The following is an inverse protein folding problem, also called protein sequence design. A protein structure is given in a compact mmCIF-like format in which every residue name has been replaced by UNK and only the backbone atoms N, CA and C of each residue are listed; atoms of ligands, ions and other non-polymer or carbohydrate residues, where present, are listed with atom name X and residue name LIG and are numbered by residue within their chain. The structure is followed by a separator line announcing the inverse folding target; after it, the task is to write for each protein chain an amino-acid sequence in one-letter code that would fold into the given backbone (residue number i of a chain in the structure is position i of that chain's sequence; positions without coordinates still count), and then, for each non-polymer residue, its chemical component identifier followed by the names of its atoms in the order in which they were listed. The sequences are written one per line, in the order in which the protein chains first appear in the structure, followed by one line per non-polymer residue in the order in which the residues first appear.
data_IF_911112145381
#
_entry.id   IF_911112145381
#
_cell.length_a   1.000
_cell.length_b   1.000
_cell.length_c   1.000
_cell.angle_alpha   90.00
_cell.angle_beta   90.00
_cell.angle_gamma   90.00
#
_symmetry.space_group_name_H-M   'P 1'
#
loop_
_entity.id
_entity.type
_entity.pdbx_description
1 polymer ?
#
# COMPACT_ATOMS: atom_id res chain seq x y z
N UNK A 1 -6.81 11.18 0.51
CA UNK A 1 -7.70 10.25 -0.73
C UNK A 1 -8.46 9.01 -0.05
N UNK A 2 -9.52 9.13 0.55
CA UNK A 2 -10.18 7.75 0.69
C UNK A 2 -10.90 7.31 -0.38
N UNK A 3 -10.16 5.76 -0.95
CA UNK A 3 -10.79 4.97 -1.56
C UNK A 3 -11.59 4.36 -1.10
N UNK A 4 -12.85 4.55 -2.27
CA UNK A 4 -13.78 3.84 -2.26
C UNK A 4 -14.42 2.19 -2.68
N UNK A 5 -15.09 1.64 -2.14
CA UNK A 5 -16.06 0.28 -2.84
C UNK A 5 -17.17 0.68 -3.80
N UNK A 6 -16.11 0.60 -4.57
CA UNK A 6 -16.65 0.29 -6.06
C UNK A 6 -16.37 -1.25 -6.56
N UNK A 7 -17.66 -1.95 -6.35
CA UNK A 7 -18.05 -3.34 -7.11
C UNK A 7 -17.63 -4.57 -7.40
N UNK A 8 -18.28 -4.95 -5.80
CA UNK A 8 -17.95 -6.19 -5.64
C UNK A 8 -19.59 -6.78 -5.70
N UNK A 9 -19.56 -7.71 -6.89
CA UNK A 9 -20.63 -8.41 -7.49
C UNK A 9 -19.65 -9.71 -6.50
N UNK A 10 -20.43 -10.54 -5.36
CA UNK A 10 -20.04 -11.85 -4.97
C UNK A 10 -20.46 -12.65 -5.66
N UNK A 11 -19.90 -13.33 -6.70
CA UNK A 11 -20.40 -14.43 -7.41
C UNK A 11 -20.17 -16.16 -6.96
N UNK A 12 -19.44 -16.62 -5.94
CA UNK A 12 -19.30 -17.73 -5.47
C UNK A 12 -19.24 -18.05 -3.85
N UNK A 13 -18.75 -19.50 -3.22
CA UNK A 13 -19.80 -19.35 -2.27
C UNK A 13 -18.34 -19.92 -0.95
N UNK A 14 -17.64 -20.48 -1.61
CA UNK A 14 -16.52 -21.25 -0.39
C UNK A 14 -15.58 -20.46 0.47
N UNK A 15 -15.07 -19.45 -0.51
CA UNK A 15 -14.04 -18.83 -0.16
C UNK A 15 -14.42 -17.40 0.87
N UNK A 16 -15.89 -17.51 0.89
CA UNK A 16 -16.06 -16.73 1.55
C UNK A 16 -15.81 -17.15 3.19
N UNK A 17 -15.82 -17.65 3.64
CA UNK A 17 -16.10 -18.04 5.12
C UNK A 17 -14.78 -17.07 5.50
N UNK A 18 -13.66 -17.63 4.85
CA UNK A 18 -12.06 -17.21 5.67
C UNK A 18 -11.96 -15.43 5.09
N UNK A 19 -12.45 -14.78 3.77
CA UNK A 19 -12.67 -13.68 3.46
C UNK A 19 -13.77 -13.06 4.55
N UNK A 20 -14.74 -13.53 4.72
CA UNK A 20 -15.45 -12.97 5.87
C UNK A 20 -14.94 -12.77 7.45
N UNK A 21 -14.60 -13.65 7.59
CA UNK A 21 -14.29 -14.00 8.91
C UNK A 21 -12.59 -13.13 8.69
N UNK A 22 -11.89 -12.30 7.96
CA UNK A 22 -10.77 -11.63 7.48
C UNK A 22 -11.43 -10.38 7.55
N UNK A 23 -12.56 -10.04 6.61
CA UNK A 23 -13.05 -8.40 6.57
C UNK A 23 -13.93 -8.19 8.50
N UNK A 24 -14.15 -9.49 9.04
CA UNK A 24 -14.65 -8.80 10.16
C UNK A 24 -13.81 -9.00 11.43
N UNK A 25 -12.33 -9.10 11.43
CA UNK A 25 -11.00 -9.02 12.07
C UNK A 25 -10.88 -7.21 11.23
N UNK A 26 -10.51 -7.44 10.22
CA UNK A 26 -10.05 -6.04 10.12
C UNK A 26 -10.99 -5.00 10.69
N UNK A 27 -12.41 -5.04 10.35
CA UNK A 27 -13.11 -4.18 10.92
C UNK A 27 -13.10 -3.57 12.47
N UNK A 28 -12.37 -4.44 13.12
CA UNK A 28 -11.35 -3.89 14.61
C UNK A 28 -10.62 -2.72 14.51
N UNK A 29 -10.11 -2.76 12.94
CA UNK A 29 -8.95 -1.50 12.84
C UNK A 29 -9.35 -0.62 12.01
N UNK A 30 -9.40 0.96 13.06
CA UNK A 30 -10.07 1.87 12.45
C UNK A 30 -9.35 2.48 10.61
N UNK A 31 -7.99 1.94 10.96
CA UNK A 31 -7.37 2.27 9.49
C UNK A 31 -7.67 0.92 7.77
N UNK A 32 -7.73 -0.23 8.72
CA UNK A 32 -8.03 -1.29 8.36
C UNK A 32 -8.93 -1.49 7.45
N UNK A 33 -9.79 -0.90 8.20
CA UNK A 33 -11.74 -1.42 8.03
C UNK A 33 -12.44 -1.32 6.71
N UNK A 34 -12.84 -2.98 6.25
CA UNK A 34 -13.65 -2.83 5.28
C UNK A 34 -13.85 -1.27 4.20
N UNK A 35 -14.14 -0.88 4.73
CA UNK A 35 -15.10 0.75 4.04
C UNK A 35 -13.56 1.21 3.01
N UNK A 36 -12.21 1.20 3.30
CA UNK A 36 -11.41 2.11 3.52
C UNK A 36 -10.07 0.57 2.29
N UNK A 37 -10.78 -0.26 2.08
CA UNK A 37 -9.79 -1.23 0.89
C UNK A 37 -10.42 -1.84 0.00
N UNK A 38 -9.68 -2.18 -0.64
CA UNK A 38 -10.32 -3.13 -1.98
C UNK A 38 -10.33 -4.23 -2.03
N UNK A 39 -11.55 -4.63 -2.30
CA UNK A 39 -11.60 -6.11 -2.34
C UNK A 39 -11.65 -6.92 -3.62
N UNK A 40 -10.56 -7.27 -4.16
CA UNK A 40 -10.41 -7.97 -5.37
C UNK A 40 -10.49 -9.38 -5.68
N UNK A 41 -11.21 -9.99 -6.76
CA UNK A 41 -10.59 -11.36 -7.21
C UNK A 41 -11.38 -11.41 -8.42
N UNK A 42 -10.60 -12.42 -9.19
CA UNK A 42 -10.38 -13.06 -10.45
C UNK A 42 -9.91 -14.27 -10.41
N UNK A 43 -9.80 -14.97 -9.01
CA UNK A 43 -9.23 -16.11 -8.96
C UNK A 43 -10.20 -17.43 -8.08
N UNK A 44 -10.59 -18.55 -8.88
CA UNK A 44 -11.29 -19.02 -8.46
C UNK A 44 -11.18 -19.80 -6.91
N UNK A 45 -9.51 -19.47 -6.35
CA UNK A 45 -9.67 -19.83 -5.07
C UNK A 45 -8.76 -19.07 -4.46
N UNK A 46 -8.97 -17.69 -4.24
CA UNK A 46 -7.89 -16.88 -3.89
C UNK A 46 -8.79 -15.66 -3.62
N UNK A 47 -8.75 -15.18 -2.09
CA UNK A 47 -9.58 -13.88 -1.94
C UNK A 47 -8.47 -12.85 -1.96
N UNK A 48 -8.11 -12.03 -2.49
CA UNK A 48 -7.46 -10.80 -2.35
C UNK A 48 -7.86 -9.52 -1.88
N UNK A 49 -6.99 -9.24 -0.86
CA UNK A 49 -7.87 -7.57 -0.13
C UNK A 49 -6.42 -6.97 -0.85
N UNK A 50 -6.67 -5.46 -1.40
CA UNK A 50 -5.87 -4.59 -1.94
C UNK A 50 -5.85 -3.39 -0.91
N UNK A 51 -4.76 -2.72 -0.41
CA UNK A 51 -5.20 -1.61 0.43
C UNK A 51 -3.72 -0.77 -0.37
N UNK A 52 -4.30 0.74 -0.44
CA UNK A 52 -3.35 1.70 -1.09
C UNK A 52 -3.15 2.85 -0.44
N UNK A 53 -1.68 2.92 -0.32
CA UNK A 53 -1.26 4.19 0.37
C UNK A 53 -0.77 5.09 -0.69
N UNK A 54 0.08 5.86 -0.20
CA UNK A 54 0.90 6.57 -1.38
C UNK A 54 1.77 5.94 -2.03
N UNK A 55 2.66 5.23 -1.55
CA UNK A 55 3.48 4.87 -2.24
C UNK A 55 3.50 3.20 -2.23
N UNK A 56 2.73 2.84 -1.98
CA UNK A 56 2.65 1.17 -1.54
C UNK A 56 0.95 0.35 -2.29
N UNK A 57 0.88 -0.66 -2.45
CA UNK A 57 -0.09 -1.40 -2.98
C UNK A 57 0.30 -2.43 -2.09
N UNK A 58 -0.25 -2.90 -0.36
CA UNK A 58 -0.65 -4.14 0.00
C UNK A 58 -1.45 -5.37 -0.58
N UNK A 59 -0.92 -6.20 -1.27
CA UNK A 59 -1.78 -7.31 -1.39
C UNK A 59 -2.81 -8.28 -0.25
N UNK A 60 -2.97 -8.31 0.68
CA UNK A 60 -3.08 -9.64 1.63
C UNK A 60 -3.89 -10.68 0.62
N UNK A 61 -3.63 -12.05 0.48
CA UNK A 61 -3.89 -12.97 -0.48
C UNK A 61 -4.58 -13.78 0.97
N UNK A 62 -5.74 -14.47 0.44
CA UNK A 62 -6.37 -15.72 1.57
C UNK A 62 -6.57 -16.77 0.96
N UNK A 63 -6.35 -18.09 1.25
CA UNK A 63 -6.73 -18.95 0.75
C UNK A 63 -7.63 -20.10 1.95
N UNK A 64 -7.72 -21.30 1.85
CA UNK A 64 -8.59 -22.00 2.68
C UNK A 64 -7.91 -22.36 4.31
N UNK A 65 -6.22 -22.21 3.59
CA UNK A 65 -5.22 -22.56 4.94
C UNK A 65 -4.08 -21.53 5.19
N UNK A 66 -4.15 -20.27 4.39
CA UNK A 66 -2.41 -19.25 4.38
C UNK A 66 -4.12 -17.92 4.37
N UNK A 67 -2.78 -17.48 4.67
CA UNK A 67 -2.72 -15.70 5.06
C UNK A 67 -1.35 -15.33 4.73
N UNK A 68 -1.08 -14.63 3.30
CA UNK A 68 0.11 -13.80 3.41
C UNK A 68 -0.15 -12.15 2.59
N UNK A 69 1.19 -11.64 2.81
CA UNK A 69 0.75 -10.24 2.44
C UNK A 69 1.74 -9.65 1.39
N UNK A 70 1.84 -9.03 0.63
CA UNK A 70 2.95 -9.00 -0.22
C UNK A 70 2.65 -7.36 -0.54
N UNK A 71 4.06 -5.91 -0.58
CA UNK A 71 4.04 -5.24 -0.64
C UNK A 71 4.40 -4.72 -2.16
N UNK A 72 3.93 -3.74 -3.17
CA UNK A 72 4.47 -3.27 -3.88
C UNK A 72 4.34 -1.71 -4.04
N UNK A 73 5.63 -1.13 -4.75
CA UNK A 73 5.55 0.41 -4.87
C UNK A 73 4.42 0.63 -6.03
N UNK A 74 3.38 1.67 -5.58
CA UNK A 74 3.17 2.11 -6.71
C UNK A 74 3.39 2.62 -8.05
N UNK A 75 4.80 2.78 -7.96
CA UNK A 75 5.34 3.74 -8.85
C UNK A 75 6.90 2.87 -9.20
N UNK A 76 7.62 2.21 -10.71
CA UNK A 76 9.12 2.31 -10.66
C UNK A 76 9.90 3.64 -10.41
N UNK A 77 10.91 2.96 -10.04
CA UNK A 77 12.07 3.88 -9.76
C UNK A 77 12.87 4.71 -10.44
N UNK A 78 13.00 5.85 -10.67
CA UNK A 78 14.18 6.08 -12.38
C UNK A 78 14.80 5.24 -12.44
N UNK A 79 14.78 5.08 -13.93
CA UNK A 79 15.64 3.92 -14.65
C UNK A 79 15.02 2.73 -14.35
N UNK A 80 14.04 2.04 -13.67
CA UNK A 80 12.91 0.93 -13.93
C UNK A 80 11.83 0.80 -14.33
N UNK A 81 11.83 -0.20 -15.09
CA UNK A 81 10.21 -0.63 -16.03
C UNK A 81 9.37 -1.35 -15.13
N UNK A 82 9.87 -1.68 -14.12
CA UNK A 82 9.05 -2.76 -13.16
C UNK A 82 9.07 -1.86 -11.75
N UNK A 83 7.62 -2.36 -11.16
CA UNK A 83 7.97 -2.22 -9.78
C UNK A 83 8.40 -2.88 -8.46
N UNK A 84 8.75 -2.34 -7.61
CA UNK A 84 9.66 -3.53 -6.88
C UNK A 84 8.60 -3.64 -5.88
N UNK A 85 8.37 -5.22 -5.45
CA UNK A 85 7.62 -5.67 -4.11
C UNK A 85 8.46 -5.99 -3.14
N UNK A 86 8.24 -6.25 -2.18
CA UNK A 86 8.53 -7.27 -0.74
C UNK A 86 7.67 -8.02 -0.35
N UNK A 87 7.93 -9.23 -0.14
CA UNK A 87 7.05 -10.07 0.45
C UNK A 87 6.83 -9.73 2.06
N UNK A 88 5.41 -9.60 2.49
CA UNK A 88 5.59 -9.22 4.12
C UNK A 88 5.25 -10.68 5.05
N UNK A 89 5.14 -10.79 6.08
CA UNK A 89 4.58 -11.59 7.04
C UNK A 89 3.64 -13.00 6.45
N UNK A 90 4.14 -14.44 6.74
CA UNK A 90 2.94 -15.59 6.10
C UNK A 90 2.60 -16.26 6.68
N UNK A 91 1.41 -17.08 6.28
CA UNK A 91 1.75 -18.53 7.04
C UNK A 91 0.08 -19.02 7.58
N UNK A 92 0.22 -19.86 8.08
CA UNK A 92 -1.57 -20.48 8.33
C UNK A 92 -2.29 -19.42 8.62
N UNK A 93 -3.33 -19.25 7.63
CA UNK A 93 -4.41 -18.49 8.45
C UNK A 93 -4.95 -18.67 9.57
N UNK A 94 -5.00 -17.69 10.33
CA UNK A 94 -4.97 -17.52 11.36
C UNK A 94 -4.91 -15.79 12.42
N UNK A 95 -5.51 -15.56 13.32
CA UNK A 95 -5.52 -14.01 13.36
C UNK A 95 -4.36 -13.46 13.80
N UNK A 96 -2.98 -14.63 14.39
CA UNK A 96 -1.84 -14.37 14.95
C UNK A 96 -1.24 -13.32 13.44
N UNK A 97 -1.37 -14.34 12.53
CA UNK A 97 -0.76 -14.12 11.12
C UNK A 97 -1.16 -12.89 10.94
N UNK A 98 -2.77 -12.38 10.66
CA UNK A 98 -2.98 -11.10 10.17
C UNK A 98 -2.32 -9.80 11.11
N UNK A 99 -2.29 -10.09 12.97
CA UNK A 99 -1.93 -9.15 13.18
C UNK A 99 -0.34 -8.48 13.20
N UNK A 100 0.72 -10.07 12.89
CA UNK A 100 2.13 -9.60 12.14
C UNK A 100 1.50 -8.57 11.16
N UNK A 101 0.87 -9.14 9.64
CA UNK A 101 0.89 -8.47 8.72
C UNK A 101 0.35 -7.20 9.11
N UNK A 102 -0.51 -7.16 10.10
CA UNK A 102 -0.70 -5.52 10.26
C UNK A 102 0.24 -4.80 10.58
N UNK A 103 0.99 -5.30 12.21
CA UNK A 103 2.09 -4.58 12.30
C UNK A 103 3.37 -4.12 11.33
N UNK A 104 3.49 -5.15 10.39
CA UNK A 104 4.70 -5.27 9.72
C UNK A 104 4.04 -3.97 8.33
N UNK A 105 3.11 -4.03 8.02
CA UNK A 105 1.76 -2.85 7.31
C UNK A 105 2.31 -1.58 7.92
N UNK A 106 1.76 -1.20 9.06
CA UNK A 106 2.51 0.12 10.21
C UNK A 106 3.87 0.33 9.92
N UNK A 107 4.84 -0.98 10.16
CA UNK A 107 6.41 -0.52 10.25
C UNK A 107 6.90 -0.23 8.89
N UNK A 108 6.43 -0.68 7.61
CA UNK A 108 7.15 -0.45 6.47
C UNK A 108 6.53 1.20 5.70
N UNK A 109 5.09 1.15 6.28
CA UNK A 109 4.51 2.61 6.14
C UNK A 109 5.37 3.82 7.22
N UNK A 110 5.69 3.77 8.32
CA UNK A 110 6.68 4.16 9.20
C UNK A 110 8.14 5.50 8.69
N UNK A 111 8.02 6.30 8.93
CA UNK A 111 8.90 7.28 8.23
C UNK A 111 9.83 7.82 9.47
N UNK A 112 10.98 7.97 9.74
CA UNK A 112 11.61 8.63 10.28
C UNK A 112 11.48 9.93 10.25
N UNK A 113 11.15 10.65 11.63
CA UNK A 113 10.95 11.96 11.74
C UNK A 113 12.61 12.83 11.54
N UNK A 114 12.93 13.33 10.23
CA UNK A 114 13.72 13.94 10.21
C UNK A 114 13.93 15.23 11.45
N UNK A 115 14.29 15.31 12.54
CA UNK A 115 14.84 16.59 13.17
C UNK A 115 14.74 17.79 12.23
N UNK A 116 14.17 18.94 12.33
CA UNK A 116 14.49 20.19 11.49
C UNK A 116 16.06 20.55 11.45
N UNK A 117 17.13 20.37 10.59
CA UNK A 117 18.31 20.46 10.76
C UNK A 117 18.49 22.20 10.87
N UNK A 118 18.95 22.81 11.69
CA UNK A 118 19.31 24.15 12.08
C UNK A 118 20.12 24.31 10.79
N UNK A 119 19.82 25.37 10.16
CA UNK A 119 20.19 25.90 8.78
C UNK A 119 21.62 25.80 9.08
N UNK A 120 22.78 25.20 7.83
CA UNK A 120 24.05 25.11 8.28
C UNK A 120 24.36 27.08 8.52
N UNK A 121 24.91 27.69 9.33
CA UNK A 121 25.55 28.54 9.02
C UNK A 121 26.25 28.91 7.66
N UNK A 122 25.88 29.64 6.71
CA UNK A 122 27.17 30.05 6.16
C UNK A 122 26.92 29.17 4.57
N UNK A 123 25.81 28.57 4.08
CA UNK A 123 25.47 28.16 2.97
C UNK A 123 24.38 28.91 2.81
N UNK A 124 24.55 30.61 2.18
CA UNK A 124 23.86 31.27 1.29
C UNK A 124 24.27 31.00 -0.04
N UNK A 125 23.57 30.16 -0.75
CA UNK A 125 23.78 29.86 -2.38
C UNK A 125 22.76 30.57 -3.01
N UNK A 126 22.93 31.53 -3.32
CA UNK A 126 22.36 32.61 -4.13
C UNK A 126 21.77 31.26 -5.30
N UNK A 127 20.73 31.05 -5.52
CA UNK A 127 20.18 30.16 -6.63
C UNK A 127 20.15 31.36 -7.28
N UNK A 128 21.06 31.77 -8.33
CA UNK A 128 20.66 32.32 -9.40
C UNK A 128 19.52 31.56 -10.54
N UNK A 129 18.63 32.20 -10.82
CA UNK A 129 17.79 31.83 -11.73
C UNK A 129 17.77 32.46 -12.83
N UNK A 130 17.83 32.12 -14.05
CA UNK A 130 18.34 32.14 -15.14
C UNK A 130 17.15 33.12 -15.30
N UNK A 131 17.26 34.50 -16.09
CA UNK A 131 16.37 35.11 -16.15
C UNK A 131 15.28 34.81 -17.69
N UNK A 132 14.31 35.09 -17.25
CA UNK A 132 12.96 34.59 -18.29
C UNK A 132 13.48 35.20 -19.93
N UNK A 133 14.78 35.58 -20.34
CA UNK A 133 14.41 36.19 -21.44
C UNK A 133 14.72 35.35 -22.73
N UNK A 134 14.95 34.32 -22.68
CA UNK A 134 15.56 33.33 -23.49
C UNK A 134 14.62 32.24 -23.98
N UNK A 135 13.27 31.98 -23.53
CA UNK A 135 12.58 31.17 -23.67
C UNK A 135 11.67 31.16 -24.80
N UNK A 136 11.43 32.70 -25.87
CA UNK A 136 10.79 32.64 -26.34
C UNK A 136 11.20 32.49 -28.44
N UNK A 137 11.38 31.73 -28.38
CA UNK A 137 12.42 31.40 -30.10
C UNK A 137 12.66 30.22 -29.67
N UNK A 138 11.55 29.30 -30.09
CA UNK A 138 11.41 28.21 -30.55
C UNK A 138 10.18 27.81 -31.49
N UNK A 139 10.26 28.59 -32.58
CA UNK A 139 9.22 28.74 -33.46
C UNK A 139 9.60 27.34 -34.69
#
# INVERSE_FOLDING_TARGET
MALRLSEFEQKEPIYLENGRKLLKWLDLYKYFSPKRILVSTNERELFVIKLFTNDYIYSIRVTPTYLGCQATTRKPRPGEEWNRGSDLPDGKFGWEVLQKILGAIVFYEAKDIVEPREPTPGVEKEIEFPSTSNVLNLS
#
